data_IF_723475124074
#
_entry.id   IF_723475124074
#
_cell.length_a   1.000
_cell.length_b   1.000
_cell.length_c   1.000
_cell.angle_alpha   90.00
_cell.angle_beta   90.00
_cell.angle_gamma   90.00
#
_symmetry.space_group_name_H-M   'P 1'
#
loop_
_entity.id
_entity.type
_entity.pdbx_description
1 polymer ?
#
# COMPACT_ATOMS: atom_id res chain seq x y z
N UNK A 1 -10.25 -11.91 -26.21
CA UNK A 1 -9.78 -13.58 -26.16
C UNK A 1 -8.59 -13.38 -25.70
N UNK A 2 -8.58 -14.87 -24.95
CA UNK A 2 -7.29 -14.77 -24.51
C UNK A 2 -6.68 -16.01 -25.16
N UNK A 3 -5.65 -16.38 -25.68
CA UNK A 3 -4.87 -18.19 -26.19
C UNK A 3 -4.13 -17.64 -25.87
N UNK A 4 -3.74 -19.21 -25.03
CA UNK A 4 -2.37 -19.75 -24.86
C UNK A 4 -2.13 -20.90 -25.43
N UNK A 5 -0.88 -21.25 -25.70
CA UNK A 5 0.08 -22.18 -26.35
C UNK A 5 1.09 -22.53 -25.65
N UNK A 6 1.56 -23.32 -24.86
CA UNK A 6 2.87 -23.96 -24.21
C UNK A 6 3.18 -25.34 -24.33
N UNK A 7 4.82 -25.23 -24.94
CA UNK A 7 5.19 -26.73 -25.30
C UNK A 7 6.57 -26.61 -24.33
N UNK A 8 6.76 -27.64 -23.92
CA UNK A 8 8.05 -28.49 -23.68
C UNK A 8 9.11 -27.59 -23.84
N UNK A 9 10.11 -27.24 -23.24
CA UNK A 9 11.39 -26.73 -23.92
C UNK A 9 11.15 -25.68 -24.80
N UNK A 10 9.79 -25.36 -25.54
CA UNK A 10 9.88 -23.85 -26.15
C UNK A 10 9.13 -23.03 -25.83
N UNK A 11 9.29 -23.03 -24.81
CA UNK A 11 8.34 -21.80 -23.86
C UNK A 11 6.35 -21.73 -23.51
N UNK A 12 6.64 -20.59 -23.71
CA UNK A 12 4.39 -20.34 -23.37
C UNK A 12 4.41 -19.16 -24.14
N UNK A 13 3.76 -19.08 -25.62
CA UNK A 13 2.59 -18.09 -25.97
C UNK A 13 1.42 -17.47 -25.11
N UNK A 14 1.39 -16.35 -25.04
CA UNK A 14 -0.08 -15.75 -24.88
C UNK A 14 -0.21 -14.27 -25.75
N UNK A 15 -1.69 -15.04 -26.75
CA UNK A 15 -2.11 -14.07 -27.40
C UNK A 15 -3.09 -13.56 -26.95
N UNK A 16 -3.12 -11.93 -27.01
CA UNK A 16 -4.49 -11.30 -26.34
C UNK A 16 -4.76 -10.25 -27.22
N UNK A 17 -6.44 -10.46 -27.50
CA UNK A 17 -7.39 -9.95 -28.65
C UNK A 17 -7.70 -9.11 -27.87
N UNK A 18 -7.53 -8.00 -28.27
CA UNK A 18 -9.06 -6.90 -28.13
C UNK A 18 -9.89 -6.36 -29.02
N UNK A 19 -10.88 -5.98 -28.74
CA UNK A 19 -12.22 -5.72 -29.78
C UNK A 19 -11.28 -3.80 -29.95
N UNK A 20 -11.29 -3.90 -31.58
CA UNK A 20 -11.21 -2.63 -31.93
C UNK A 20 -11.80 -1.37 -32.04
N UNK A 21 -11.88 -0.92 -31.13
CA UNK A 21 -13.43 0.31 -30.97
C UNK A 21 -12.77 1.76 -32.16
N UNK A 22 -14.03 1.56 -32.96
CA UNK A 22 -13.95 2.59 -33.80
C UNK A 22 -14.10 4.13 -33.12
N UNK A 23 -14.31 4.05 -31.79
CA UNK A 23 -14.23 5.47 -30.90
C UNK A 23 -12.83 5.93 -31.07
N UNK A 24 -12.29 6.65 -31.59
CA UNK A 24 -11.29 7.57 -31.74
C UNK A 24 -11.45 7.78 -30.37
N UNK A 25 -10.36 8.00 -29.46
CA UNK A 25 -10.39 8.48 -28.26
C UNK A 25 -10.82 10.25 -28.12
N UNK A 26 -11.87 10.65 -28.39
CA UNK A 26 -12.08 11.77 -27.55
C UNK A 26 -10.97 12.16 -26.77
N UNK A 27 -10.01 13.24 -27.67
CA UNK A 27 -8.91 14.20 -27.09
C UNK A 27 -9.27 14.07 -25.53
N UNK A 28 -8.64 12.92 -24.63
CA UNK A 28 -8.61 13.41 -23.37
C UNK A 28 -8.73 15.04 -23.28
N UNK A 29 -9.74 15.51 -23.19
CA UNK A 29 -9.80 17.12 -22.26
C UNK A 29 -9.10 16.57 -21.30
N UNK A 30 -8.00 17.10 -20.71
CA UNK A 30 -7.89 17.58 -19.74
C UNK A 30 -8.36 18.00 -19.14
N UNK A 31 -9.86 16.67 -18.46
CA UNK A 31 -10.25 17.61 -17.52
C UNK A 31 -9.63 18.12 -16.09
N UNK A 32 -9.83 19.21 -16.43
CA UNK A 32 -9.49 20.27 -15.57
C UNK A 32 -10.45 19.93 -14.48
N UNK A 33 -9.16 18.96 -13.53
CA UNK A 33 -10.51 18.16 -12.42
C UNK A 33 -10.98 19.75 -11.65
N UNK A 34 -12.41 19.91 -11.92
CA UNK A 34 -13.38 20.47 -11.18
C UNK A 34 -12.92 20.45 -10.27
N UNK A 35 -12.50 21.24 -8.93
CA UNK A 35 -12.12 21.09 -7.58
C UNK A 35 -13.34 20.10 -7.31
N UNK A 36 -13.24 19.12 -6.92
CA UNK A 36 -13.51 17.80 -6.50
C UNK A 36 -13.80 18.26 -5.24
N UNK A 37 -15.23 18.43 -4.31
CA UNK A 37 -15.42 18.14 -2.92
C UNK A 37 -14.77 17.97 -2.58
N UNK A 38 -14.77 18.93 -1.44
CA UNK A 38 -13.70 19.04 -0.53
C UNK A 38 -12.52 18.09 -0.16
N UNK A 39 -11.58 17.77 -0.59
CA UNK A 39 -10.64 16.93 -0.19
C UNK A 39 -10.38 17.28 1.06
N UNK A 40 -10.98 16.53 1.98
CA UNK A 40 -11.02 16.44 3.35
C UNK A 40 -9.07 16.48 3.48
N UNK A 41 -8.44 17.45 3.62
CA UNK A 41 -7.07 17.09 3.60
C UNK A 41 -6.56 17.10 5.34
N UNK A 42 -5.93 16.23 5.88
CA UNK A 42 -5.82 15.84 6.90
C UNK A 42 -4.79 17.04 7.75
N UNK A 43 -4.68 18.30 8.32
CA UNK A 43 -4.26 19.69 8.86
C UNK A 43 -3.50 18.79 9.82
N UNK A 44 -3.79 17.60 10.48
CA UNK A 44 -3.22 17.39 12.02
C UNK A 44 -1.52 16.68 11.87
N UNK A 45 -1.14 16.69 10.49
CA UNK A 45 0.33 16.88 10.43
C UNK A 45 0.93 15.06 10.57
N UNK A 46 -0.11 14.33 10.64
CA UNK A 46 0.06 12.85 11.07
C UNK A 46 1.17 12.26 10.44
N UNK A 47 2.13 11.28 10.85
CA UNK A 47 3.46 11.26 10.22
C UNK A 47 3.28 9.23 10.13
N UNK A 48 3.21 8.56 8.89
CA UNK A 48 2.89 7.49 8.57
C UNK A 48 4.22 6.70 8.30
N UNK A 49 4.44 5.95 8.77
CA UNK A 49 5.76 5.20 8.14
C UNK A 49 5.18 4.11 7.45
N UNK A 50 5.57 4.50 6.01
CA UNK A 50 5.21 3.72 5.14
C UNK A 50 6.43 2.38 4.64
N UNK A 51 6.32 1.16 4.07
CA UNK A 51 7.16 0.07 4.80
C UNK A 51 6.39 -1.11 3.24
N UNK A 52 7.53 -0.93 2.43
CA UNK A 52 6.93 -1.23 0.62
C UNK A 52 8.24 -1.47 0.15
N UNK A 53 8.32 -2.78 -0.05
CA UNK A 53 9.12 -3.64 -1.16
C UNK A 53 9.54 -3.07 -2.62
N UNK A 54 8.34 -2.97 -3.33
CA UNK A 54 7.79 -2.63 -4.49
C UNK A 54 7.67 -0.92 -4.64
N UNK A 55 8.42 -0.69 -5.39
CA UNK A 55 8.87 0.59 -5.72
C UNK A 55 8.13 1.39 -6.40
N UNK A 56 6.87 0.57 -7.11
CA UNK A 56 5.80 1.19 -7.43
C UNK A 56 4.66 1.56 -6.68
N UNK A 57 4.19 0.30 -6.15
CA UNK A 57 3.47 0.81 -4.68
C UNK A 57 4.02 1.91 -3.51
N UNK A 58 4.89 1.51 -3.76
CA UNK A 58 5.28 2.62 -2.24
C UNK A 58 5.52 3.77 -2.83
N UNK A 59 5.86 4.21 -3.59
CA UNK A 59 5.72 5.80 -4.76
C UNK A 59 4.42 6.15 -4.91
N UNK A 60 3.68 5.22 -5.42
CA UNK A 60 1.89 5.45 -5.37
C UNK A 60 1.45 5.95 -4.12
N UNK A 61 1.45 4.74 -2.90
CA UNK A 61 0.93 4.99 -1.41
C UNK A 61 1.71 6.58 -0.68
N UNK A 62 2.73 6.51 -1.15
CA UNK A 62 2.93 8.04 -0.37
C UNK A 62 2.53 9.15 -1.17
N UNK A 63 2.59 8.69 -2.65
CA UNK A 63 1.80 10.36 -3.22
C UNK A 63 0.64 10.35 -2.57
N UNK A 64 -0.60 9.24 -2.90
CA UNK A 64 -1.35 9.56 -1.87
C UNK A 64 -1.84 9.95 -0.99
N UNK A 65 -1.30 9.70 0.13
CA UNK A 65 -0.99 9.84 1.25
C UNK A 65 -0.32 11.03 1.64
N UNK A 66 0.67 11.75 0.57
CA UNK A 66 1.01 13.42 0.67
C UNK A 66 -0.03 14.37 0.07
N UNK A 67 -0.61 13.66 -0.79
CA UNK A 67 -1.58 14.76 -1.59
C UNK A 67 -3.23 14.85 -0.40
N UNK A 68 -2.86 13.91 0.66
CA UNK A 68 -4.42 14.44 1.72
C UNK A 68 -3.71 14.70 3.12
N UNK A 69 -2.68 15.28 2.88
CA UNK A 69 -2.26 15.71 4.38
C UNK A 69 -0.95 15.27 5.69
N UNK A 70 -0.99 13.97 4.71
CA UNK A 70 -0.13 12.74 5.66
C UNK A 70 1.74 12.89 5.55
N UNK A 71 2.40 13.21 6.54
CA UNK A 71 3.59 13.33 6.49
C UNK A 71 4.04 12.13 6.34
N UNK A 72 4.62 11.15 5.39
CA UNK A 72 5.47 9.78 4.86
C UNK A 72 6.89 9.77 5.26
N UNK A 73 7.20 9.07 6.05
CA UNK A 73 8.57 8.19 5.91
C UNK A 73 8.81 7.05 5.64
N UNK A 74 9.35 7.12 4.65
CA UNK A 74 9.84 5.65 3.33
C UNK A 74 10.61 4.60 4.47
N UNK A 75 10.56 3.34 3.96
CA UNK A 75 11.35 2.48 3.61
C UNK A 75 11.32 1.31 2.74
N UNK A 76 12.10 0.58 2.73
CA UNK A 76 11.86 -0.20 1.42
C UNK A 76 11.88 -1.87 2.05
N UNK A 77 12.48 -1.88 3.14
CA UNK A 77 12.30 -3.40 4.51
C UNK A 77 12.32 -2.92 5.62
N UNK A 78 12.25 -3.66 6.24
CA UNK A 78 11.74 -3.98 7.95
C UNK A 78 13.21 -2.89 8.72
N UNK A 79 14.24 -3.80 8.00
CA UNK A 79 15.20 -2.81 8.88
C UNK A 79 15.65 -1.74 8.34
N UNK A 80 15.40 -1.07 7.46
CA UNK A 80 15.31 0.32 7.62
C UNK A 80 14.28 0.87 8.39
N UNK A 81 13.22 0.35 8.30
CA UNK A 81 12.23 0.85 8.74
C UNK A 81 12.60 1.05 10.21
N UNK A 82 12.90 0.01 11.22
CA UNK A 82 13.39 0.21 12.10
C UNK A 82 14.69 1.27 12.43
N UNK A 83 15.55 1.60 11.38
CA UNK A 83 16.33 2.38 11.36
C UNK A 83 16.00 3.82 11.39
N UNK A 84 14.91 3.62 10.70
CA UNK A 84 13.88 5.14 10.57
C UNK A 84 13.25 5.57 11.79
N UNK A 85 12.92 4.49 12.20
CA UNK A 85 12.23 4.90 13.30
C UNK A 85 12.66 5.47 14.61
N UNK A 86 14.22 4.59 14.59
CA UNK A 86 14.97 5.12 15.74
C UNK A 86 15.45 6.76 15.66
N UNK A 87 15.43 6.92 14.25
CA UNK A 87 15.91 8.31 14.07
C UNK A 87 15.61 9.21 14.00
N UNK A 88 13.82 8.88 14.08
CA UNK A 88 12.68 10.01 13.75
C UNK A 88 12.41 10.22 15.37
N UNK A 89 12.29 11.26 15.86
CA UNK A 89 12.35 11.71 17.21
C UNK A 89 10.99 12.56 17.64
N UNK A 90 10.39 12.33 16.69
CA UNK A 90 8.35 12.65 16.56
C UNK A 90 7.93 11.49 17.11
N UNK A 91 6.61 11.96 17.07
CA UNK A 91 5.30 10.53 16.64
C UNK A 91 5.16 9.98 15.57
N UNK A 92 5.07 8.84 15.40
CA UNK A 92 4.76 7.88 14.54
C UNK A 92 3.43 7.54 14.39
N UNK A 93 2.15 8.14 13.90
CA UNK A 93 1.17 7.66 14.23
C UNK A 93 0.71 6.68 13.43
N UNK A 94 1.12 5.75 12.31
CA UNK A 94 0.53 4.41 11.96
C UNK A 94 1.88 3.64 10.93
N UNK A 95 1.90 2.25 11.30
CA UNK A 95 3.02 1.44 10.93
C UNK A 95 2.01 1.26 9.40
N UNK A 96 2.25 1.89 7.88
CA UNK A 96 1.68 0.92 7.35
C UNK A 96 2.63 -0.26 6.04
N UNK A 97 2.28 -1.25 6.41
CA UNK A 97 2.77 -2.29 5.63
C UNK A 97 2.79 -3.24 5.12
N UNK A 98 3.74 -3.38 4.28
CA UNK A 98 3.29 -5.17 3.17
C UNK A 98 3.41 -5.85 4.32
N UNK A 99 2.85 -7.17 3.88
CA UNK A 99 2.61 -8.27 4.84
C UNK A 99 3.79 -9.07 4.77
N UNK A 100 4.29 -9.45 3.36
CA UNK A 100 5.43 -9.89 2.71
C UNK A 100 6.09 -9.41 2.07
N UNK A 101 7.38 -9.25 3.26
CA UNK A 101 8.93 -8.09 2.61
C UNK A 101 9.98 -9.41 2.71
N UNK A 102 10.96 -9.23 1.73
CA UNK A 102 12.27 -9.41 1.74
C UNK A 102 12.95 -10.01 3.27
N UNK A 103 13.79 -10.35 3.41
CA UNK A 103 14.27 -10.85 4.98
C UNK A 103 13.30 -10.90 5.95
N UNK A 104 12.03 -9.55 6.38
CA UNK A 104 11.74 -9.40 7.76
C UNK A 104 10.19 -9.32 7.07
N UNK A 105 9.09 -9.88 7.21
CA UNK A 105 7.86 -9.70 7.00
C UNK A 105 7.30 -8.48 8.26
N UNK A 106 6.14 -8.02 7.39
CA UNK A 106 5.46 -6.92 8.11
C UNK A 106 5.04 -6.89 9.25
N UNK A 107 4.61 -8.55 9.97
CA UNK A 107 4.58 -8.85 11.19
C UNK A 107 5.77 -8.58 12.29
N UNK A 108 6.46 -9.70 11.65
CA UNK A 108 7.71 -8.76 12.66
C UNK A 108 8.41 -8.03 12.56
N UNK A 109 8.06 -6.64 11.62
CA UNK A 109 8.92 -5.68 11.45
C UNK A 109 7.73 -4.83 12.67
N UNK A 110 6.58 -5.11 13.10
CA UNK A 110 5.36 -4.45 13.50
C UNK A 110 5.76 -4.63 15.22
N UNK A 111 6.19 -6.33 15.53
CA UNK A 111 6.70 -6.86 16.60
C UNK A 111 8.21 -6.53 17.25
N UNK A 112 8.83 -5.77 16.55
CA UNK A 112 9.89 -5.41 16.91
C UNK A 112 10.19 -3.93 16.71
N UNK A 113 8.96 -3.07 15.94
CA UNK A 113 8.71 -1.72 16.66
C UNK A 113 7.84 -1.44 17.78
N UNK A 114 6.85 -2.20 18.05
CA UNK A 114 6.47 -2.49 18.93
C UNK A 114 7.25 -1.92 20.57
N UNK A 115 8.19 -2.71 20.74
CA UNK A 115 9.35 -2.28 22.08
C UNK A 115 10.02 -0.86 21.43
N UNK A 116 10.21 -0.36 20.51
CA UNK A 116 10.42 0.88 20.25
C UNK A 116 9.73 1.92 20.23
N UNK A 117 7.93 1.95 19.83
CA UNK A 117 6.82 2.93 19.81
C UNK A 117 5.71 1.84 20.62
N UNK A 118 5.58 1.47 21.59
CA UNK A 118 4.06 1.07 21.91
C UNK A 118 3.12 1.63 22.10
N UNK A 119 1.93 0.97 21.45
CA UNK A 119 0.85 1.14 21.24
C UNK A 119 0.38 1.79 19.50
N UNK A 120 1.78 1.58 18.57
CA UNK A 120 1.58 2.33 17.40
C UNK A 120 0.41 1.29 16.52
N UNK A 121 -0.33 2.29 15.94
CA UNK A 121 -1.31 1.38 14.91
C UNK A 121 -0.82 0.74 13.84
N UNK A 122 -1.18 -0.16 13.15
CA UNK A 122 -0.29 -1.09 12.14
C UNK A 122 -1.47 -1.41 11.21
N UNK A 123 -1.67 -1.00 10.39
CA UNK A 123 -2.17 -1.29 9.02
C UNK A 123 -1.49 -2.13 8.25
N UNK A 124 -2.01 -3.69 7.73
CA UNK A 124 -0.92 -4.42 6.72
C UNK A 124 -1.74 -4.33 5.29
N UNK A 125 -0.78 -4.19 4.38
CA UNK A 125 -1.25 -4.20 2.75
C UNK A 125 -0.89 -5.38 2.76
N UNK A 126 -1.72 -6.32 1.39
CA UNK A 126 -1.45 -7.76 1.31
C UNK A 126 -1.77 -8.25 -0.04
N UNK A 127 -1.42 -8.85 -0.90
CA UNK A 127 -1.70 -9.05 -2.34
C UNK A 127 -2.33 -10.29 -2.66
N UNK A 128 -2.54 -11.23 -1.28
CA UNK A 128 -3.33 -12.30 -1.48
C UNK A 128 -4.03 -12.54 -0.49
N UNK A 129 -5.10 -14.06 -0.82
CA UNK A 129 -5.82 -14.18 -0.45
C UNK A 129 -5.86 -14.81 0.55
N UNK A 130 -6.12 -15.06 1.89
CA UNK A 130 -6.59 -15.73 3.30
C UNK A 130 -5.66 -16.54 3.42
N UNK A 131 -4.65 -17.86 2.43
CA UNK A 131 -3.74 -18.24 3.32
C UNK A 131 -2.04 -18.00 3.36
N UNK A 132 -2.08 -16.27 2.74
CA UNK A 132 -0.78 -15.74 3.29
C UNK A 132 -0.73 -14.99 4.20
N UNK A 133 -1.88 -14.46 4.81
CA UNK A 133 -2.77 -13.82 6.08
C UNK A 133 -2.32 -14.59 6.94
N UNK A 134 -2.76 -16.08 6.96
CA UNK A 134 -2.82 -17.11 7.62
C UNK A 134 -1.28 -17.85 8.39
N UNK A 135 -0.74 -17.99 7.03
CA UNK A 135 0.56 -18.12 7.35
C UNK A 135 1.78 -17.44 7.87
N UNK A 136 1.79 -16.23 8.04
CA UNK A 136 2.28 -15.34 8.79
C UNK A 136 1.55 -14.98 9.89
N UNK A 137 0.52 -15.70 10.24
CA UNK A 137 0.26 -15.57 11.55
C UNK A 137 -0.74 -14.44 12.04
N UNK A 138 -1.37 -13.80 10.80
CA UNK A 138 -2.10 -12.56 11.10
C UNK A 138 -3.83 -13.01 10.64
N UNK A 139 -4.80 -13.10 11.95
CA UNK A 139 -5.80 -13.12 11.95
C UNK A 139 -6.48 -11.87 11.76
N UNK A 140 -7.89 -12.35 10.53
CA UNK A 140 -8.17 -10.87 9.47
C UNK A 140 -9.33 -10.24 10.52
N UNK A 141 -9.32 -10.97 11.84
CA UNK A 141 -10.77 -10.72 12.90
C UNK A 141 -9.76 -9.78 13.78
N UNK A 142 -8.04 -9.54 14.17
CA UNK A 142 -7.74 -8.74 15.20
C UNK A 142 -6.54 -7.94 14.35
N UNK A 143 -6.52 -7.33 13.53
CA UNK A 143 -6.06 -6.67 12.49
C UNK A 143 -6.57 -5.76 11.77
N UNK A 144 -6.29 -4.79 11.27
CA UNK A 144 -6.30 -3.43 10.24
C UNK A 144 -5.59 -3.68 8.60
N UNK A 145 -6.32 -4.83 7.70
CA UNK A 145 -5.51 -5.24 6.60
C UNK A 145 -6.27 -4.33 5.25
N UNK A 146 -5.57 -3.77 4.52
CA UNK A 146 -5.80 -3.71 3.26
C UNK A 146 -5.01 -4.10 2.32
N UNK A 147 -6.12 -5.15 1.11
CA UNK A 147 -6.14 -5.98 -0.07
C UNK A 147 -5.46 -5.19 -1.26
N UNK A 148 -4.77 -5.74 -1.79
CA UNK A 148 -3.94 -5.44 -3.11
C UNK A 148 -4.58 -6.23 -4.05
N UNK A 149 -5.03 -4.90 -5.14
CA UNK A 149 -4.51 -3.89 -5.50
C UNK A 149 -5.83 -3.50 -5.12
N UNK A 150 -5.29 -1.86 -4.61
CA UNK A 150 -6.41 -0.81 -3.96
C UNK A 150 -6.33 0.16 -4.53
N UNK A 151 -7.68 0.91 -4.66
CA UNK A 151 -7.46 2.12 -4.98
C UNK A 151 -6.99 3.65 -4.22
N UNK A 152 -6.48 4.16 -4.38
CA UNK A 152 -6.38 5.79 -3.64
C UNK A 152 -7.64 6.12 -2.43
N UNK A 153 -8.84 6.11 -2.84
CA UNK A 153 -9.65 6.39 -1.78
C UNK A 153 -9.84 5.35 -0.61
N UNK A 154 -9.85 4.07 -1.23
CA UNK A 154 -9.63 3.04 0.08
C UNK A 154 -8.57 2.82 0.98
N UNK A 155 -7.63 3.47 0.43
CA UNK A 155 -6.23 3.79 1.22
C UNK A 155 -6.42 4.50 1.97
N UNK A 156 -7.20 5.88 1.41
CA UNK A 156 -6.86 6.67 2.57
C UNK A 156 -8.07 6.58 3.99
N UNK A 157 -9.40 6.40 3.11
CA UNK A 157 -10.46 5.94 4.12
C UNK A 157 -9.37 4.83 5.61
N UNK A 158 -9.23 3.64 5.05
CA UNK A 158 -8.60 3.00 5.87
C UNK A 158 -7.61 3.16 6.71
N UNK A 159 -6.65 4.48 6.25
CA UNK A 159 -5.92 4.99 6.94
C UNK A 159 -6.47 5.73 8.03
N UNK A 160 -7.43 6.47 7.62
CA UNK A 160 -8.48 7.29 8.56
C UNK A 160 -8.93 6.63 9.71
N UNK A 161 -8.90 5.08 9.40
CA UNK A 161 -10.20 4.46 10.32
C UNK A 161 -9.09 3.74 11.00
N UNK A 162 -7.75 3.29 10.73
CA UNK A 162 -7.22 3.05 11.72
C UNK A 162 -6.37 4.05 12.31
N UNK A 163 -6.11 5.35 12.45
CA UNK A 163 -5.62 6.49 13.39
C UNK A 163 -6.37 7.39 13.68
N UNK A 164 -7.94 7.22 13.51
CA UNK A 164 -8.72 8.01 14.16
C UNK A 164 -10.09 6.94 14.87
N UNK A 165 -9.64 5.57 15.39
CA UNK A 165 -10.00 4.55 15.97
C UNK A 165 -9.26 4.55 17.60
#
# INVERSE_FOLDING_TARGET
>A
QIDVTSRASEGTTIDLYFPLTDTRPAEAAVAQASPAVGKDINQSGEIILLVEDDDVVRNLARRVLGDHGYSVVEARHGEEALAMSELHKGPIHLLLTDVVMPKMSGRQLAQNLERLRPDIPVLYMSGYTDDTVLRYGVHENEIALLQKPFTPDALVAKVREVIGG
#
